data_IF_744617894544
#
_entry.id   IF_744617894544
#
_cell.length_a   1.000
_cell.length_b   1.000
_cell.length_c   1.000
_cell.angle_alpha   90.00
_cell.angle_beta   90.00
_cell.angle_gamma   90.00
#
_symmetry.space_group_name_H-M   'P 1'
#
loop_
_entity.id
_entity.type
_entity.pdbx_description
1 polymer ?
#
# COMPACT_ATOMS: atom_id res chain seq x y z
N UNK A 1 7.91 -6.65 7.77
CA UNK A 1 6.94 -6.98 7.15
C UNK A 1 7.45 -6.90 5.80
N UNK A 2 6.97 -7.38 5.06
CA UNK A 2 6.98 -6.98 3.03
C UNK A 2 5.37 -7.46 2.36
N UNK A 3 5.47 -6.56 1.76
CA UNK A 3 4.06 -6.91 1.36
C UNK A 3 4.87 -7.21 -0.72
N UNK A 4 4.23 -8.77 -1.10
CA UNK A 4 4.53 -8.96 -2.96
C UNK A 4 3.21 -8.78 -3.19
N UNK A 5 3.54 -8.19 -4.62
CA UNK A 5 2.45 -8.14 -5.61
C UNK A 5 2.68 -9.39 -7.08
N UNK A 6 2.11 -10.14 -6.97
CA UNK A 6 2.77 -11.45 -8.32
C UNK A 6 1.48 -11.32 -9.16
N UNK A 7 1.09 -10.68 -9.99
CA UNK A 7 -0.12 -10.55 -11.37
C UNK A 7 0.05 -11.83 -11.94
N UNK A 8 1.35 -12.31 -12.58
CA UNK A 8 1.53 -12.64 -13.73
C UNK A 8 2.56 -13.74 -12.91
N UNK A 9 2.53 -15.23 -14.25
CA UNK A 9 2.98 -16.36 -14.16
C UNK A 9 4.70 -16.02 -13.96
N UNK A 10 5.12 -15.03 -14.97
CA UNK A 10 6.61 -14.36 -14.63
C UNK A 10 7.25 -14.08 -13.60
N UNK A 11 6.02 -13.31 -12.83
CA UNK A 11 6.16 -12.61 -11.24
C UNK A 11 6.64 -13.78 -10.32
N UNK A 12 5.51 -14.59 -10.44
CA UNK A 12 5.73 -15.76 -10.01
C UNK A 12 6.83 -16.83 -9.58
N UNK A 13 7.19 -17.15 -10.79
CA UNK A 13 8.78 -17.56 -11.53
C UNK A 13 9.45 -17.06 -10.93
N UNK A 14 9.65 -15.34 -10.51
CA UNK A 14 10.44 -14.53 -9.94
C UNK A 14 11.01 -15.03 -8.34
N UNK A 15 9.58 -15.24 -7.74
CA UNK A 15 9.31 -15.38 -6.65
C UNK A 15 9.83 -16.99 -6.53
N UNK A 16 9.98 -17.75 -6.86
CA UNK A 16 10.69 -19.08 -6.89
C UNK A 16 11.83 -19.27 -7.33
N UNK A 17 12.51 -18.21 -7.94
CA UNK A 17 13.85 -18.25 -7.77
C UNK A 17 14.57 -17.43 -7.10
N UNK A 18 13.60 -16.08 -6.46
CA UNK A 18 14.25 -15.47 -5.43
C UNK A 18 14.08 -16.30 -4.03
N UNK A 19 13.44 -17.20 -4.04
CA UNK A 19 13.47 -18.11 -2.63
C UNK A 19 14.87 -19.52 -3.11
N UNK A 20 15.07 -19.75 -3.84
CA UNK A 20 15.96 -21.01 -4.26
C UNK A 20 15.17 -21.86 -4.52
N UNK A 21 13.76 -22.19 -5.36
CA UNK A 21 12.89 -22.97 -5.59
C UNK A 21 12.43 -23.22 -7.16
N UNK A 22 13.61 -23.03 -8.02
CA UNK A 22 13.33 -22.59 -9.25
C UNK A 22 12.71 -23.83 -10.09
N UNK A 23 12.68 -25.10 -9.18
CA UNK A 23 12.34 -26.53 -9.77
C UNK A 23 10.42 -25.79 -9.88
N UNK A 24 9.65 -25.08 -9.40
CA UNK A 24 8.76 -24.96 -8.72
C UNK A 24 7.99 -24.27 -10.26
N UNK A 25 8.88 -24.19 -11.05
CA UNK A 25 8.75 -23.01 -12.49
C UNK A 25 7.84 -24.47 -13.16
N UNK A 26 8.53 -25.22 -13.41
CA UNK A 26 7.90 -26.93 -13.93
C UNK A 26 7.33 -27.24 -13.77
N UNK A 27 6.81 -27.41 -12.21
CA UNK A 27 5.92 -28.25 -11.32
C UNK A 27 4.30 -28.32 -11.55
N UNK A 28 4.31 -29.53 -11.93
CA UNK A 28 2.65 -29.19 -12.07
C UNK A 28 1.44 -28.41 -11.26
N UNK A 29 1.92 -28.40 -10.09
CA UNK A 29 1.47 -27.66 -9.12
C UNK A 29 1.65 -26.17 -8.93
N UNK A 30 2.50 -25.76 -9.50
CA UNK A 30 2.30 -24.25 -9.53
C UNK A 30 3.05 -23.48 -10.65
N UNK A 31 2.76 -24.63 -12.04
CA UNK A 31 3.65 -23.55 -13.21
C UNK A 31 2.71 -22.69 -13.91
N UNK A 32 0.87 -22.44 -13.47
CA UNK A 32 0.08 -21.44 -13.68
C UNK A 32 -0.23 -21.45 -12.83
N UNK A 33 -1.33 -19.76 -12.95
CA UNK A 33 -2.31 -19.30 -12.30
C UNK A 33 -3.35 -20.28 -11.58
N UNK A 34 -3.71 -21.10 -12.03
CA UNK A 34 -4.73 -22.30 -11.77
C UNK A 34 -4.39 -23.30 -10.69
N UNK A 35 -3.37 -24.12 -11.01
CA UNK A 35 -2.78 -24.77 -10.57
C UNK A 35 -2.24 -24.25 -9.11
N UNK A 36 -1.72 -23.12 -9.10
CA UNK A 36 -1.38 -22.35 -7.78
C UNK A 36 -2.46 -22.13 -7.10
N UNK A 37 -3.63 -21.68 -7.30
CA UNK A 37 -5.06 -21.65 -6.64
C UNK A 37 -5.29 -22.93 -5.98
N UNK A 38 -5.45 -24.47 -6.59
CA UNK A 38 -5.30 -25.50 -6.39
C UNK A 38 -4.78 -25.90 -5.23
N UNK A 39 -3.11 -25.58 -5.37
CA UNK A 39 -2.40 -25.69 -4.59
C UNK A 39 -1.81 -24.82 -3.46
N UNK A 40 -2.47 -23.99 -3.56
CA UNK A 40 -2.13 -22.70 -2.23
C UNK A 40 -1.74 -22.99 -1.18
N UNK A 41 -2.28 -24.07 0.01
CA UNK A 41 -1.50 -24.32 1.12
C UNK A 41 0.05 -24.59 1.22
N UNK A 42 -0.12 -25.60 -0.07
CA UNK A 42 1.17 -25.98 0.15
C UNK A 42 2.42 -24.89 -0.48
N UNK A 43 1.81 -24.00 -1.85
CA UNK A 43 2.39 -22.61 -2.31
C UNK A 43 2.88 -22.10 -0.91
N UNK A 44 2.38 -21.81 -0.15
CA UNK A 44 2.03 -20.59 1.47
C UNK A 44 3.08 -21.09 2.53
N UNK A 45 3.76 -22.51 2.43
CA UNK A 45 4.23 -23.05 2.90
C UNK A 45 5.51 -22.85 2.49
N UNK A 46 5.87 -22.69 1.41
CA UNK A 46 6.98 -22.77 0.66
C UNK A 46 7.22 -21.12 0.72
N UNK A 47 6.71 -20.47 0.92
CA UNK A 47 6.71 -18.88 1.09
C UNK A 47 7.33 -18.71 2.49
N UNK A 48 7.47 -19.34 3.75
CA UNK A 48 8.33 -19.48 5.04
C UNK A 48 9.25 -19.03 5.15
N UNK A 49 10.21 -19.56 3.97
CA UNK A 49 11.15 -19.24 3.69
C UNK A 49 11.54 -18.27 4.13
N UNK A 50 11.13 -16.96 3.05
CA UNK A 50 11.36 -15.14 3.32
C UNK A 50 11.29 -15.02 5.13
N UNK A 51 10.75 -16.03 5.97
CA UNK A 51 10.95 -15.83 7.47
C UNK A 51 12.06 -16.03 8.09
N UNK A 52 12.88 -16.84 6.95
CA UNK A 52 14.66 -16.85 7.85
C UNK A 52 15.03 -15.58 7.15
N UNK A 53 15.00 -15.00 6.51
CA UNK A 53 15.34 -13.76 5.52
C UNK A 53 15.34 -12.28 6.53
N UNK A 54 16.11 -10.97 6.38
CA UNK A 54 15.90 -9.78 6.36
C UNK A 54 14.92 -9.28 5.78
N UNK A 55 14.27 -8.29 5.96
CA UNK A 55 13.48 -7.58 5.05
C UNK A 55 14.21 -7.15 4.00
N UNK A 56 14.77 -6.55 4.40
CA UNK A 56 16.50 -5.88 3.24
C UNK A 56 16.97 -6.73 1.95
N UNK A 57 17.56 -8.37 2.82
CA UNK A 57 17.30 -9.36 1.96
C UNK A 57 16.31 -9.74 0.95
N UNK A 58 15.33 -9.94 1.47
CA UNK A 58 14.29 -10.97 1.19
C UNK A 58 13.97 -9.60 0.03
N UNK A 59 13.47 -8.31 0.15
CA UNK A 59 13.10 -6.97 -1.16
C UNK A 59 14.85 -7.06 -1.89
N UNK A 60 15.66 -7.07 -1.54
CA UNK A 60 16.55 -6.93 -2.70
C UNK A 60 16.68 -8.59 -3.89
N UNK A 61 16.20 -9.71 -3.02
CA UNK A 61 16.31 -10.98 -4.18
C UNK A 61 15.11 -11.20 -4.98
N UNK A 62 14.09 -10.28 -4.52
CA UNK A 62 12.78 -9.91 -5.21
C UNK A 62 12.51 -9.49 -6.34
N UNK A 63 13.65 -7.90 -6.08
CA UNK A 63 13.54 -6.71 -6.83
C UNK A 63 14.77 -7.41 -7.91
N UNK A 64 15.65 -8.16 -7.67
CA UNK A 64 16.56 -8.62 -8.88
C UNK A 64 15.95 -9.54 -9.94
N UNK A 65 14.93 -9.84 -9.04
CA UNK A 65 13.99 -10.97 -10.70
C UNK A 65 12.63 -10.02 -10.39
N UNK A 66 12.86 -8.89 -10.73
CA UNK A 66 11.67 -8.46 -11.14
C UNK A 66 10.45 -8.23 -10.46
N UNK A 67 10.05 -8.47 -9.28
CA UNK A 67 9.15 -8.76 -8.51
C UNK A 67 8.77 -7.63 -8.08
N UNK A 68 7.21 -7.47 -7.73
CA UNK A 68 6.80 -6.00 -7.44
C UNK A 68 6.25 -6.58 -6.00
N UNK A 69 7.32 -5.79 -4.73
CA UNK A 69 7.09 -5.38 -3.22
C UNK A 69 7.85 -4.21 -2.61
N UNK A 70 7.19 -4.27 -1.80
CA UNK A 70 7.61 -3.17 -0.95
C UNK A 70 7.61 -3.53 0.58
N UNK A 71 8.71 -2.84 1.11
CA UNK A 71 8.76 -3.21 3.03
C UNK A 71 6.91 -2.58 3.09
N UNK A 72 6.48 -2.78 4.42
CA UNK A 72 5.48 -2.55 4.89
C UNK A 72 6.17 -1.60 6.22
N UNK A 73 5.68 -0.29 5.99
CA UNK A 73 6.07 1.00 7.13
C UNK A 73 5.21 0.67 7.86
N UNK A 74 5.59 1.60 9.21
CA UNK A 74 4.50 2.63 10.42
C UNK A 74 4.09 3.58 9.92
N UNK A 75 3.06 3.98 10.42
CA UNK A 75 2.60 5.38 10.37
C UNK A 75 3.63 6.34 10.57
N UNK A 76 4.25 5.74 11.43
CA UNK A 76 5.40 7.26 12.13
C UNK A 76 6.82 7.01 10.64
N UNK A 77 6.83 5.94 10.22
CA UNK A 77 7.93 5.51 8.99
C UNK A 77 7.30 6.20 7.81
N UNK A 78 5.82 6.20 7.37
CA UNK A 78 4.89 6.99 6.47
C UNK A 78 5.16 8.93 6.57
N UNK A 79 5.13 9.19 7.68
CA UNK A 79 4.91 10.74 7.86
C UNK A 79 6.20 11.09 7.36
N UNK A 80 7.64 10.59 7.54
CA UNK A 80 9.08 10.97 7.41
C UNK A 80 9.31 10.10 5.97
N UNK A 81 8.36 9.53 5.07
CA UNK A 81 8.94 8.95 3.98
C UNK A 81 9.20 9.69 2.74
N UNK A 82 10.21 9.94 1.98
CA UNK A 82 10.97 10.52 1.13
C UNK A 82 9.87 10.54 -0.07
N UNK A 83 9.41 9.48 -0.49
CA UNK A 83 7.63 9.57 -1.12
C UNK A 83 6.70 10.34 -0.89
N UNK A 84 6.29 10.55 0.29
CA UNK A 84 5.45 11.39 1.06
C UNK A 84 5.54 12.81 0.76
N UNK A 85 6.76 12.98 1.30
CA UNK A 85 7.34 14.15 1.44
C UNK A 85 7.86 15.01 0.11
N UNK A 86 8.22 14.14 -0.99
CA UNK A 86 7.96 14.70 -2.77
C UNK A 86 6.43 14.87 -3.16
N UNK A 87 5.92 13.96 -2.57
CA UNK A 87 4.35 14.44 -3.24
C UNK A 87 3.85 15.12 -2.26
N UNK A 88 4.23 16.09 -1.13
CA UNK A 88 3.65 16.91 -0.05
C UNK A 88 2.22 16.07 -0.26
N UNK A 89 2.04 14.81 0.71
CA UNK A 89 0.64 14.18 0.53
C UNK A 89 0.13 14.59 2.25
N UNK A 90 0.89 14.85 3.02
CA UNK A 90 0.24 15.53 4.18
C UNK A 90 0.25 17.31 4.01
N UNK A 91 -0.68 17.67 4.98
CA UNK A 91 -0.88 19.25 5.17
C UNK A 91 -1.90 19.64 6.25
N UNK A 92 -1.00 20.60 7.15
CA UNK A 92 -1.27 21.39 8.30
C UNK A 92 -2.84 22.11 7.85
N UNK A 93 -3.89 21.42 8.60
CA UNK A 93 -5.64 21.61 8.61
C UNK A 93 -5.67 22.26 10.29
N UNK A 94 -6.39 23.83 10.24
CA UNK A 94 -6.74 24.10 11.75
C UNK A 94 -8.12 23.53 12.23
N UNK A 95 -7.75 22.74 13.26
CA UNK A 95 -9.49 22.49 13.44
C UNK A 95 -10.01 23.17 15.03
N UNK A 96 -10.96 23.33 15.21
CA UNK A 96 -11.45 24.49 16.13
C UNK A 96 -11.82 23.25 17.16
N UNK A 97 -11.42 22.26 17.38
CA UNK A 97 -11.88 20.65 18.11
C UNK A 97 -10.90 20.37 18.89
N UNK A 98 -9.87 20.25 17.69
CA UNK A 98 -8.34 19.52 17.97
C UNK A 98 -6.79 20.70 17.41
N UNK A 99 -7.32 21.89 17.31
CA UNK A 99 -6.10 22.43 17.09
C UNK A 99 -5.61 21.67 15.42
N UNK A 100 -4.22 22.19 15.56
CA UNK A 100 -3.35 21.73 14.24
C UNK A 100 -3.27 20.28 14.21
N UNK A 101 -3.77 19.60 13.44
CA UNK A 101 -4.17 18.26 12.80
C UNK A 101 -3.77 18.29 11.23
N UNK A 102 -2.68 17.38 10.89
CA UNK A 102 -2.13 16.80 10.02
C UNK A 102 -3.49 15.98 9.06
N UNK A 103 -3.84 16.05 8.11
CA UNK A 103 -4.47 15.76 7.15
C UNK A 103 -4.20 14.87 6.28
N UNK A 104 -4.29 14.51 4.94
CA UNK A 104 -4.19 13.35 3.80
C UNK A 104 -4.54 14.73 2.93
N UNK A 105 -3.57 14.96 2.20
CA UNK A 105 -4.12 15.85 0.85
C UNK A 105 -5.15 15.08 -0.25
N UNK A 106 -5.38 15.18 -1.31
CA UNK A 106 -5.99 14.49 -2.18
C UNK A 106 -4.71 14.39 -3.47
N UNK A 107 -4.81 13.39 -3.91
CA UNK A 107 -3.60 12.80 -4.28
C UNK A 107 -3.56 13.20 -5.97
N UNK A 108 -4.97 13.39 -6.59
CA UNK A 108 -4.87 13.65 -7.73
C UNK A 108 -4.88 14.97 -8.01
N UNK A 109 -4.32 15.16 -9.01
CA UNK A 109 -3.91 16.73 -9.76
C UNK A 109 -4.71 17.09 -10.54
N UNK A 110 -5.37 18.10 -11.08
CA UNK A 110 -6.09 18.48 -12.33
C UNK A 110 -5.69 19.78 -12.92
N UNK A 111 -4.86 19.09 -14.01
CA UNK A 111 -4.39 20.12 -14.74
C UNK A 111 -3.40 20.92 -14.29
N UNK A 112 -2.74 19.81 -13.44
CA UNK A 112 -1.24 20.65 -12.98
C UNK A 112 -1.99 20.99 -11.09
N UNK A 113 -3.24 21.16 -11.42
CA UNK A 113 -3.60 22.00 -9.97
C UNK A 113 -3.89 20.79 -8.78
N UNK A 114 -3.38 21.44 -7.28
CA UNK A 114 -3.64 20.39 -6.70
C UNK A 114 -5.28 20.70 -5.57
N UNK A 115 -5.68 19.27 -6.00
CA UNK A 115 -7.22 19.93 -5.49
C UNK A 115 -6.98 19.57 -3.67
N UNK A 116 -7.67 20.53 -3.10
CA UNK A 116 -7.58 20.90 -1.62
C UNK A 116 -8.68 21.17 -0.95
N UNK A 117 -9.06 19.95 0.01
CA UNK A 117 -10.37 20.26 1.21
C UNK A 117 -9.96 20.77 2.28
N UNK A 118 -9.46 21.66 2.70
CA UNK A 118 -9.23 22.48 3.62
C UNK A 118 -10.05 22.35 4.86
N UNK A 119 -11.19 21.56 4.83
CA UNK A 119 -12.12 21.80 5.76
C UNK A 119 -11.75 20.79 6.61
N UNK A 120 -12.06 21.15 8.06
CA UNK A 120 -11.32 19.82 9.26
C UNK A 120 -13.13 19.38 9.61
N UNK A 121 -12.94 18.33 9.95
CA UNK A 121 -14.23 17.47 10.80
C UNK A 121 -15.28 18.53 11.62
N UNK A 122 -16.52 18.60 11.69
CA UNK A 122 -17.27 19.71 12.30
C UNK A 122 -17.58 19.06 13.59
N UNK A 123 -17.89 20.09 14.52
CA UNK A 123 -18.01 19.81 15.59
C UNK A 123 -19.71 19.15 15.29
N UNK A 124 -20.17 17.89 16.93
CA UNK A 124 -21.67 17.44 16.35
C UNK A 124 -22.86 19.09 16.32
N UNK A 125 -23.15 18.86 15.08
CA UNK A 125 -24.49 20.07 15.25
C UNK A 125 -23.71 21.64 14.54
N UNK A 126 -22.66 21.37 14.07
CA UNK A 126 -21.91 23.21 13.82
C UNK A 126 -23.08 23.43 12.85
N UNK A 127 -23.24 22.69 12.12
CA UNK A 127 -23.43 23.00 10.23
C UNK A 127 -25.15 22.95 10.62
N UNK A 128 -25.67 22.92 11.94
CA UNK A 128 -27.66 22.68 12.01
C UNK A 128 -27.94 23.13 11.39
N UNK A 129 -27.63 24.66 12.00
CA UNK A 129 -28.51 26.20 11.48
C UNK A 129 -28.82 26.45 9.95
N UNK A 130 -27.49 26.02 9.77
CA UNK A 130 -26.90 26.33 7.79
C UNK A 130 -27.92 25.87 7.24
N UNK A 131 -28.14 24.15 7.43
CA UNK A 131 -28.56 23.52 6.91
C UNK A 131 -30.20 23.18 7.13
N UNK A 132 -30.90 23.61 8.32
CA UNK A 132 -32.04 24.20 8.28
C UNK A 132 -32.50 25.23 7.46
N UNK A 133 -31.81 26.28 7.41
CA UNK A 133 -32.03 27.93 6.82
C UNK A 133 -31.85 27.44 5.27
N UNK A 134 -31.10 26.46 4.57
CA UNK A 134 -31.17 25.96 3.18
C UNK A 134 -32.36 25.53 2.82
N UNK A 135 -32.90 24.73 3.54
CA UNK A 135 -34.23 23.56 3.31
C UNK A 135 -35.20 25.20 3.45
N UNK A 136 -34.89 25.86 3.66
CA UNK A 136 -36.41 27.39 3.95
C UNK A 136 -36.23 28.15 3.07
N UNK A 137 -35.80 27.97 1.67
CA UNK A 137 -35.12 28.62 0.83
C UNK A 137 -35.82 27.90 -0.55
#
# INVERSE_FOLDING_TARGET
FLSIAALSDAQWFGIFRALGLPEYIEDERFNNAFARSENMVELVKSLTIFESLTVDDALKKLQDEDVPCSKTISLDELMIHPQVEANNLFQSIKSNIQGEVRALRYPTKFDGNEMFNGNPAPALGEHKQEIIESLSN
#
